data_IF_349506785140
#
_entry.id   IF_349506785140
#
_cell.length_a   1.000
_cell.length_b   1.000
_cell.length_c   1.000
_cell.angle_alpha   90.00
_cell.angle_beta   90.00
_cell.angle_gamma   90.00
#
_symmetry.space_group_name_H-M   'P 1'
#
loop_
_entity.id
_entity.type
_entity.pdbx_description
1 polymer ?
#
# COMPACT_ATOMS: atom_id res chain seq x y z
N UNK A 1 -20.46 -2.55 -20.26
CA UNK A 1 -20.23 -3.32 -18.75
C UNK A 1 -19.24 -3.85 -18.69
N UNK A 2 -18.45 -3.97 -17.08
CA UNK A 2 -17.65 -4.46 -16.58
C UNK A 2 -17.50 -5.94 -17.15
N UNK A 3 -18.71 -7.10 -16.80
CA UNK A 3 -18.86 -8.07 -17.33
C UNK A 3 -18.60 -8.34 -18.72
N UNK A 4 -18.65 -7.32 -19.83
CA UNK A 4 -18.64 -7.95 -20.95
C UNK A 4 -17.10 -7.67 -21.58
N UNK A 5 -16.15 -6.99 -20.66
CA UNK A 5 -15.32 -6.73 -20.50
C UNK A 5 -14.42 -8.21 -19.82
N UNK A 6 -14.81 -8.59 -18.90
CA UNK A 6 -14.27 -10.24 -18.20
C UNK A 6 -14.81 -11.06 -18.76
N UNK A 7 -15.69 -11.06 -19.55
CA UNK A 7 -16.47 -12.73 -20.27
C UNK A 7 -15.27 -12.53 -21.51
N UNK A 8 -14.49 -11.34 -22.08
CA UNK A 8 -13.91 -11.63 -23.51
C UNK A 8 -12.35 -12.66 -23.24
N UNK A 9 -12.05 -12.95 -24.11
CA UNK A 9 -11.17 -13.86 -24.54
C UNK A 9 -9.62 -13.00 -23.67
N UNK A 10 -9.59 -11.80 -24.15
CA UNK A 10 -8.42 -10.99 -23.77
C UNK A 10 -8.30 -10.90 -22.12
N UNK A 11 -9.36 -10.71 -21.54
CA UNK A 11 -9.07 -11.30 -19.87
C UNK A 11 -9.47 -12.53 -19.36
N UNK A 12 -10.05 -13.28 -20.36
CA UNK A 12 -9.82 -14.97 -19.59
C UNK A 12 -8.71 -15.52 -20.01
N UNK A 13 -7.87 -15.24 -21.39
CA UNK A 13 -6.58 -15.59 -21.82
C UNK A 13 -5.33 -14.57 -20.67
N UNK A 14 -5.72 -13.60 -20.18
CA UNK A 14 -4.60 -13.23 -18.77
C UNK A 14 -4.28 -14.40 -18.22
N UNK A 15 -2.66 -14.25 -18.18
CA UNK A 15 -1.67 -14.66 -17.18
C UNK A 15 -1.59 -14.65 -16.16
N UNK A 16 -1.89 -13.20 -15.83
CA UNK A 16 -1.38 -12.53 -14.31
C UNK A 16 -2.53 -12.44 -13.31
N UNK A 17 -1.75 -12.58 -12.32
CA UNK A 17 -2.81 -12.08 -11.15
C UNK A 17 -3.41 -10.95 -10.73
N UNK A 18 -2.96 -9.93 -11.74
CA UNK A 18 -3.34 -8.95 -11.30
C UNK A 18 -4.16 -8.15 -12.57
N UNK A 19 -4.82 -8.58 -13.28
CA UNK A 19 -5.57 -8.24 -14.80
C UNK A 19 -6.19 -6.82 -14.38
N UNK A 20 -6.16 -5.78 -15.04
CA UNK A 20 -7.12 -5.08 -14.73
C UNK A 20 -7.75 -4.81 -16.21
N UNK A 21 -9.28 -4.98 -15.84
CA UNK A 21 -10.27 -4.21 -16.84
C UNK A 21 -10.28 -2.89 -16.96
N UNK A 22 -9.97 -2.16 -18.36
CA UNK A 22 -9.86 -1.07 -18.12
C UNK A 22 -11.14 -0.31 -18.83
N UNK A 23 -11.79 -1.30 -20.45
CA UNK A 23 -12.56 -0.73 -20.99
C UNK A 23 -12.72 -1.70 -22.57
N UNK A 24 -13.15 -0.56 -23.15
CA UNK A 24 -13.04 -0.66 -24.62
C UNK A 24 -12.74 0.41 -25.38
N UNK A 25 -11.44 0.11 -26.60
CA UNK A 25 -10.90 0.96 -27.23
C UNK A 25 -12.00 1.73 -28.05
N UNK A 26 -11.48 2.27 -28.95
CA UNK A 26 -12.58 3.37 -29.76
C UNK A 26 -12.87 2.61 -31.21
N UNK A 27 -12.46 1.16 -31.26
CA UNK A 27 -12.97 0.25 -32.19
C UNK A 27 -14.12 -0.79 -31.25
N UNK A 28 -14.32 -0.53 -30.02
CA UNK A 28 -14.77 -1.40 -29.44
C UNK A 28 -14.01 -2.97 -28.83
N UNK A 29 -12.94 -2.83 -28.93
CA UNK A 29 -12.29 -4.08 -28.47
C UNK A 29 -11.79 -4.10 -27.10
N UNK A 30 -12.32 -4.82 -26.24
CA UNK A 30 -11.90 -5.23 -24.79
C UNK A 30 -10.32 -4.90 -24.57
N UNK A 31 -10.29 -4.01 -23.66
CA UNK A 31 -8.41 -3.55 -23.33
C UNK A 31 -8.48 -3.75 -22.09
N UNK A 32 -7.38 -5.06 -21.64
CA UNK A 32 -6.91 -5.40 -20.01
C UNK A 32 -5.43 -5.41 -20.17
N UNK A 33 -4.98 -4.73 -19.23
CA UNK A 33 -3.82 -4.42 -18.82
C UNK A 33 -3.48 -5.42 -17.40
N UNK A 34 -1.91 -5.38 -17.80
CA UNK A 34 -1.35 -6.02 -16.36
C UNK A 34 -0.97 -5.44 -15.59
N UNK A 35 -1.55 -5.17 -14.03
CA UNK A 35 -0.57 -4.12 -12.78
C UNK A 35 1.02 -4.95 -12.82
N UNK A 36 1.34 -6.18 -13.05
CA UNK A 36 2.42 -6.46 -12.73
C UNK A 36 3.55 -5.79 -14.03
N UNK A 37 3.19 -5.62 -14.87
CA UNK A 37 3.85 -4.45 -16.06
C UNK A 37 3.87 -3.44 -16.31
N UNK A 38 3.10 -2.77 -15.51
CA UNK A 38 2.50 -1.59 -15.00
C UNK A 38 2.48 -1.47 -13.91
N UNK A 39 3.63 -1.42 -13.05
CA UNK A 39 3.30 -1.67 -11.48
C UNK A 39 2.70 -0.19 -10.71
N UNK A 40 2.53 0.59 -11.39
CA UNK A 40 2.68 1.89 -10.27
C UNK A 40 1.25 2.80 -11.58
N UNK A 41 0.13 2.89 -11.31
CA UNK A 41 -0.63 3.89 -11.63
C UNK A 41 -1.04 4.65 -11.29
N UNK A 42 -1.27 6.42 -12.35
CA UNK A 42 -1.36 7.19 -11.68
C UNK A 42 -3.00 7.78 -12.58
N UNK A 43 -3.81 7.69 -11.97
CA UNK A 43 -5.21 7.93 -11.83
C UNK A 43 -5.47 9.53 -11.84
N UNK A 44 -6.11 10.64 -13.00
CA UNK A 44 -6.66 11.68 -12.42
C UNK A 44 -7.95 12.48 -13.30
N UNK A 45 -8.92 13.13 -12.87
CA UNK A 45 -9.79 13.45 -13.36
C UNK A 45 -10.49 14.59 -12.43
N UNK A 46 -11.70 15.34 -12.70
CA UNK A 46 -13.20 15.71 -12.00
C UNK A 46 -13.85 14.76 -11.52
N UNK A 47 -14.44 15.90 -10.44
CA UNK A 47 -15.61 15.04 -9.91
C UNK A 47 -16.81 14.29 -11.13
N UNK A 48 -17.46 13.23 -11.36
CA UNK A 48 -18.20 13.06 -11.98
C UNK A 48 -17.51 12.44 -13.47
N UNK A 49 -16.32 12.94 -13.54
CA UNK A 49 -15.89 12.46 -14.95
C UNK A 49 -15.70 10.58 -14.97
N UNK A 50 -15.77 9.51 -14.11
CA UNK A 50 -15.63 8.29 -14.38
C UNK A 50 -14.68 7.92 -13.28
N UNK A 51 -13.61 8.58 -12.72
CA UNK A 51 -12.37 7.98 -11.96
C UNK A 51 -13.00 6.65 -11.18
N UNK A 52 -13.94 7.21 -10.38
CA UNK A 52 -14.30 6.15 -9.55
C UNK A 52 -14.81 5.12 -9.60
N UNK A 53 -16.12 5.32 -10.39
CA UNK A 53 -16.43 3.91 -11.24
C UNK A 53 -15.21 3.10 -12.17
N UNK A 54 -14.57 3.69 -12.43
CA UNK A 54 -13.50 2.92 -13.19
C UNK A 54 -12.05 2.19 -12.15
N UNK A 55 -12.03 3.21 -11.36
CA UNK A 55 -11.26 2.77 -9.92
C UNK A 55 -11.55 0.86 -9.66
N UNK A 56 -13.34 0.97 -9.13
CA UNK A 56 -13.91 -0.01 -8.82
C UNK A 56 -13.75 -0.77 -9.80
N UNK A 57 -13.85 -0.69 -11.41
CA UNK A 57 -14.02 -1.91 -12.50
C UNK A 57 -12.80 -3.01 -12.25
N UNK A 58 -11.44 -1.92 -11.58
CA UNK A 58 -9.94 -2.56 -11.54
C UNK A 58 -10.02 -2.96 -10.66
N UNK A 59 -10.37 -3.09 -9.44
CA UNK A 59 -10.87 -3.78 -7.73
C UNK A 59 -11.20 -4.72 -8.46
N UNK A 60 -12.80 -4.95 -9.02
CA UNK A 60 -13.49 -5.94 -9.44
C UNK A 60 -12.84 -6.54 -10.16
N UNK A 61 -11.90 -6.61 -10.91
CA UNK A 61 -11.42 -7.19 -12.14
C UNK A 61 -10.53 -8.21 -11.24
N UNK A 62 -9.45 -7.64 -10.31
CA UNK A 62 -8.53 -8.37 -9.32
C UNK A 62 -9.50 -9.41 -8.83
N UNK A 63 -10.38 -9.28 -7.98
CA UNK A 63 -11.16 -9.73 -7.22
C UNK A 63 -12.01 -11.05 -8.00
N UNK A 64 -12.34 -11.07 -8.93
CA UNK A 64 -12.85 -11.90 -9.90
C UNK A 64 -11.47 -12.54 -10.54
N UNK A 65 -10.53 -12.32 -10.02
CA UNK A 65 -9.17 -13.65 -11.30
C UNK A 65 -8.08 -14.18 -9.67
N UNK A 66 -8.25 -13.46 -8.65
CA UNK A 66 -7.27 -14.15 -7.54
C UNK A 66 -8.06 -14.01 -6.56
N UNK A 67 -7.69 -15.05 -5.66
CA UNK A 67 -7.80 -15.83 -3.67
C UNK A 67 -7.02 -14.61 -3.12
N UNK A 68 -7.81 -14.44 -1.92
CA UNK A 68 -6.95 -13.89 -0.82
C UNK A 68 -5.41 -14.35 -0.73
N UNK A 69 -5.57 -15.80 -0.66
CA UNK A 69 -3.80 -15.85 -0.74
C UNK A 69 -2.99 -15.51 -1.59
N UNK A 70 -2.90 -14.84 -3.01
CA UNK A 70 -2.90 -14.55 -3.87
C UNK A 70 -2.42 -13.09 -3.94
N UNK A 71 -3.29 -12.40 -3.80
CA UNK A 71 -3.60 -10.86 -3.73
C UNK A 71 -4.31 -9.98 -2.81
N UNK A 72 -3.67 -8.91 -1.86
CA UNK A 72 -3.91 -8.89 -0.70
C UNK A 72 -4.31 -7.02 -1.46
N UNK A 73 -4.85 -6.33 -0.75
CA UNK A 73 -5.39 -4.60 -0.43
C UNK A 73 -5.05 -4.27 0.32
N UNK A 74 -4.54 -3.32 0.26
CA UNK A 74 -4.35 -1.97 1.20
C UNK A 74 -4.92 -1.00 0.58
N UNK A 75 -6.30 -0.18 1.65
CA UNK A 75 -6.79 0.59 0.70
C UNK A 75 -6.84 1.66 1.57
N UNK A 76 -7.17 3.25 1.07
CA UNK A 76 -6.75 4.27 1.67
C UNK A 76 -7.98 5.28 1.21
N UNK A 77 -8.85 5.66 1.38
CA UNK A 77 -9.89 6.25 1.81
C UNK A 77 -10.46 7.50 2.64
N UNK A 78 -9.86 8.72 2.04
CA UNK A 78 -9.84 9.81 3.37
C UNK A 78 -11.63 9.72 3.26
N UNK A 79 -12.21 10.08 2.31
CA UNK A 79 -13.11 10.77 2.05
C UNK A 79 -14.32 9.39 2.74
N UNK A 80 -14.04 7.94 3.06
CA UNK A 80 -15.01 6.80 3.15
C UNK A 80 -15.94 6.76 1.86
N UNK A 81 -15.84 7.04 1.07
CA UNK A 81 -16.83 7.07 -0.05
C UNK A 81 -16.66 5.48 -1.06
N UNK A 82 -16.06 5.83 -1.55
CA UNK A 82 -15.36 4.93 -2.38
C UNK A 82 -14.67 3.08 -2.38
N UNK A 83 -14.09 3.47 -1.25
CA UNK A 83 -13.55 2.19 -1.31
C UNK A 83 -13.88 1.46 -0.05
N UNK A 84 -14.82 2.03 0.63
CA UNK A 84 -15.39 1.65 2.56
C UNK A 84 -16.60 0.86 1.97
N UNK A 85 -17.00 0.60 0.98
CA UNK A 85 -17.80 -0.56 0.39
C UNK A 85 -17.30 -1.70 0.48
N UNK A 86 -15.31 -1.90 0.59
CA UNK A 86 -14.76 -3.02 0.46
C UNK A 86 -14.63 -3.55 1.87
N UNK A 87 -14.56 -2.70 2.91
CA UNK A 87 -14.21 -3.40 4.20
C UNK A 87 -15.23 -4.27 4.77
N UNK A 88 -14.10 -5.34 4.87
CA UNK A 88 -14.77 -6.80 5.57
C UNK A 88 -14.39 -8.10 4.55
N UNK A 89 -13.66 -7.76 3.66
CA UNK A 89 -13.53 -8.64 2.33
C UNK A 89 -12.11 -9.39 2.88
N UNK A 90 -11.90 -10.34 2.81
CA UNK A 90 -11.14 -11.55 3.39
C UNK A 90 -9.53 -10.99 2.44
N UNK A 91 -9.86 -10.21 1.20
CA UNK A 91 -8.57 -9.49 0.65
C UNK A 91 -7.85 -8.46 1.25
N UNK A 92 -8.33 -8.04 2.37
CA UNK A 92 -7.80 -6.52 3.30
C UNK A 92 -6.46 -7.41 3.72
N UNK A 93 -5.77 -6.58 3.80
CA UNK A 93 -4.53 -6.47 5.00
C UNK A 93 -4.57 -6.02 6.62
N UNK A 94 -5.47 -4.90 6.14
CA UNK A 94 -5.90 -3.90 7.31
C UNK A 94 -7.18 -3.49 6.85
N UNK A 95 -7.96 -3.11 7.86
CA UNK A 95 -9.15 -2.12 7.76
C UNK A 95 -8.92 -1.05 6.84
N UNK A 96 -9.71 -0.04 6.01
CA UNK A 96 -9.92 0.62 4.78
C UNK A 96 -9.28 2.11 5.68
N UNK A 97 -7.92 2.25 5.46
CA UNK A 97 -7.86 3.33 6.06
C UNK A 97 -8.54 5.02 5.40
N UNK A 98 -8.76 5.85 6.87
CA UNK A 98 -9.56 6.80 6.83
C UNK A 98 -8.93 8.33 7.19
N UNK A 99 -7.73 8.17 7.72
CA UNK A 99 -6.86 9.28 8.82
C UNK A 99 -6.22 9.02 7.79
N UNK A 100 -5.98 10.66 6.98
CA UNK A 100 -4.31 11.16 6.07
C UNK A 100 -3.40 10.88 7.23
N UNK A 101 -2.75 10.92 8.53
CA UNK A 101 -2.37 10.73 9.03
C UNK A 101 -1.65 9.44 9.00
N UNK A 102 -2.60 8.10 9.64
CA UNK A 102 -2.11 7.03 9.32
C UNK A 102 -1.83 6.66 7.95
N UNK A 103 -2.75 6.95 7.23
CA UNK A 103 -1.79 6.93 5.77
C UNK A 103 -0.72 7.38 5.01
N UNK A 104 -0.36 8.16 5.74
CA UNK A 104 0.93 8.86 5.91
C UNK A 104 2.37 7.35 6.05
N UNK A 105 1.40 6.66 7.44
CA UNK A 105 2.85 5.85 8.34
C UNK A 105 2.65 3.99 7.70
N UNK A 106 0.71 4.17 7.22
CA UNK A 106 0.57 2.75 6.43
C UNK A 106 1.62 2.32 5.69
N UNK A 107 1.61 3.99 4.31
CA UNK A 107 2.80 3.78 3.14
C UNK A 107 4.23 3.93 4.07
N UNK A 108 4.62 3.86 5.08
CA UNK A 108 6.01 3.73 5.63
C UNK A 108 6.19 2.43 5.83
N UNK A 109 4.79 2.07 6.74
CA UNK A 109 5.08 0.23 6.87
C UNK A 109 5.13 -0.42 5.62
N UNK A 110 4.49 -0.09 4.00
CA UNK A 110 4.42 -0.74 3.36
C UNK A 110 5.92 -0.61 2.47
N UNK A 111 6.87 0.64 2.73
CA UNK A 111 7.74 0.79 2.56
C UNK A 111 8.88 -0.93 3.43
N UNK A 112 8.73 -0.97 4.46
CA UNK A 112 9.09 -1.79 5.49
C UNK A 112 8.90 -3.07 5.36
N UNK A 113 8.14 -3.27 4.73
CA UNK A 113 7.55 -4.69 4.22
C UNK A 113 8.00 -4.97 2.95
N UNK A 114 8.01 -4.13 2.21
CA UNK A 114 9.04 -4.03 0.75
C UNK A 114 10.54 -4.45 1.11
N UNK A 115 10.69 -3.93 1.74
CA UNK A 115 12.52 -4.24 2.49
C UNK A 115 12.55 -6.06 2.96
N UNK A 116 11.89 -6.08 3.55
CA UNK A 116 11.45 -7.32 4.38
C UNK A 116 10.98 -8.33 3.22
N UNK A 117 10.59 -8.21 2.52
CA UNK A 117 10.21 -8.94 0.94
C UNK A 117 11.59 -9.47 0.22
N UNK A 118 11.80 -8.53 0.32
CA UNK A 118 13.32 -8.38 -0.33
C UNK A 118 14.59 -9.51 0.15
N UNK A 119 14.40 -9.62 2.04
CA UNK A 119 15.49 -10.34 2.26
C UNK A 119 14.94 -11.81 1.93
N UNK A 120 13.37 -11.98 2.51
CA UNK A 120 13.06 -13.51 1.73
C UNK A 120 13.43 -13.73 -0.05
N UNK A 121 13.63 -13.11 -0.18
CA UNK A 121 13.55 -13.43 -1.57
C UNK A 121 15.21 -13.27 -2.31
N UNK A 122 15.69 -12.77 -1.65
CA UNK A 122 17.46 -12.74 -1.33
C UNK A 122 17.90 -14.00 -0.76
N UNK A 123 17.24 -14.37 0.39
CA UNK A 123 18.00 -15.71 0.67
C UNK A 123 17.43 -16.94 0.00
N UNK A 124 16.53 -17.02 -0.43
CA UNK A 124 16.43 -17.77 -1.24
C UNK A 124 16.42 -17.58 -2.53
N UNK A 125 17.45 -16.50 -2.83
CA UNK A 125 18.69 -16.66 -4.32
C UNK A 125 17.68 -16.10 -5.19
N UNK A 126 16.68 -15.68 -5.10
CA UNK A 126 15.75 -15.09 -6.28
C UNK A 126 15.88 -13.65 -6.51
N UNK A 127 14.85 -13.38 -7.46
CA UNK A 127 15.03 -11.66 -7.71
C UNK A 127 13.64 -11.43 -8.13
N UNK A 128 13.08 -12.05 -7.86
CA UNK A 128 11.23 -11.56 -7.74
C UNK A 128 10.58 -12.23 -6.59
N UNK A 129 9.32 -11.45 -6.61
CA UNK A 129 8.14 -12.41 -5.89
C UNK A 129 7.94 -13.74 -6.53
N UNK A 130 7.74 -13.63 -7.70
CA UNK A 130 7.15 -14.99 -8.77
C UNK A 130 7.91 -15.89 -8.46
N UNK A 131 9.87 -15.90 -8.28
CA UNK A 131 10.67 -16.58 -8.57
C UNK A 131 10.68 -17.32 -6.97
N UNK A 132 10.64 -16.51 -5.67
CA UNK A 132 10.67 -16.63 -4.26
C UNK A 132 9.12 -17.49 -4.99
N UNK A 133 8.20 -17.66 -4.77
CA UNK A 133 6.74 -18.11 -4.73
C UNK A 133 6.72 -19.86 -5.73
N UNK A 134 7.45 -19.69 -6.45
CA UNK A 134 8.07 -20.59 -7.25
C UNK A 134 8.78 -21.57 -6.45
N UNK A 135 9.66 -20.89 -5.48
CA UNK A 135 10.48 -22.19 -5.26
C UNK A 135 9.78 -22.37 -3.66
N UNK A 136 9.12 -21.45 -2.78
CA UNK A 136 8.28 -21.70 -1.89
C UNK A 136 7.09 -22.93 -2.02
N UNK A 137 6.85 -22.56 -3.62
CA UNK A 137 5.73 -24.28 -3.87
C UNK A 137 6.77 -25.57 -3.49
N UNK A 138 7.74 -25.55 -4.47
CA UNK A 138 8.53 -26.77 -4.11
C UNK A 138 8.62 -27.01 -2.58
N UNK A 139 9.27 -25.98 -1.77
CA UNK A 139 9.44 -26.45 -0.39
C UNK A 139 8.68 -26.55 0.45
N UNK A 140 7.09 -26.53 0.17
CA UNK A 140 6.23 -26.61 0.87
C UNK A 140 6.35 -25.33 1.35
N UNK A 141 6.34 -24.12 1.51
CA UNK A 141 6.37 -22.72 2.43
C UNK A 141 5.61 -22.11 1.82
N UNK A 142 4.94 -21.12 3.04
CA UNK A 142 4.13 -20.51 2.64
C UNK A 142 4.35 -18.89 1.45
N UNK A 143 3.80 -19.06 0.59
CA UNK A 143 3.46 -18.05 -0.56
C UNK A 143 3.92 -16.59 -0.13
N UNK A 144 3.79 -15.60 -0.86
CA UNK A 144 4.14 -13.88 -0.29
C UNK A 144 2.79 -13.91 -1.46
N UNK A 145 1.79 -13.40 -1.32
CA UNK A 145 0.91 -12.69 -1.89
C UNK A 145 1.38 -11.44 -2.63
N UNK A 146 0.90 -10.79 -3.74
CA UNK A 146 0.88 -9.46 -4.32
C UNK A 146 -0.06 -8.23 -3.38
N UNK A 147 0.48 -7.46 -3.00
CA UNK A 147 -0.04 -6.16 -2.57
C UNK A 147 -0.36 -5.39 -3.26
N UNK A 148 -1.93 -4.66 -3.39
CA UNK A 148 -2.22 -3.37 -4.42
C UNK A 148 -2.74 -2.90 -3.20
N UNK A 149 -1.83 -1.60 -3.25
CA UNK A 149 -2.11 -0.17 -2.45
C UNK A 149 -2.82 0.99 -3.43
N UNK A 150 -3.99 0.77 -2.82
CA UNK A 150 -4.86 2.10 -3.61
C UNK A 150 -5.44 3.10 -2.97
N UNK A 151 -5.05 4.32 -3.47
CA UNK A 151 -5.50 5.79 -2.93
C UNK A 151 -6.33 6.13 -3.69
N UNK A 152 -7.64 6.45 -2.78
CA UNK A 152 -8.63 6.95 -3.23
C UNK A 152 -8.50 8.57 -4.28
N UNK A 153 -8.00 9.56 -3.27
CA UNK A 153 -7.78 10.66 -3.09
C UNK A 153 -6.10 11.15 -2.09
N UNK A 154 -5.24 11.17 -3.38
CA UNK A 154 -3.81 11.54 -2.96
C UNK A 154 -3.61 13.13 -2.67
N UNK A 155 -4.58 14.13 -2.67
CA UNK A 155 -4.69 15.33 -2.72
C UNK A 155 -4.86 15.20 -0.97
N UNK A 156 -5.64 14.29 -0.63
CA UNK A 156 -5.55 14.76 1.37
C UNK A 156 -4.52 14.07 1.74
N UNK A 157 -3.65 13.23 1.37
CA UNK A 157 -2.95 12.94 1.73
C UNK A 157 -1.59 13.70 1.84
N UNK A 158 -1.29 14.23 0.48
CA UNK A 158 -0.44 15.52 0.44
C UNK A 158 -0.75 16.74 1.19
N UNK A 159 -1.81 16.94 1.51
CA UNK A 159 -2.32 18.32 2.58
C UNK A 159 -1.67 18.65 3.74
N UNK A 160 -1.98 16.60 4.35
CA UNK A 160 -1.24 16.44 5.63
C UNK A 160 0.14 15.90 5.82
N UNK A 161 0.54 15.45 5.12
CA UNK A 161 1.94 15.09 5.05
C UNK A 161 2.77 14.66 3.76
N UNK A 162 3.51 16.03 3.42
CA UNK A 162 3.22 16.12 1.56
C UNK A 162 4.52 15.34 1.57
N UNK A 163 5.98 15.46 2.61
CA UNK A 163 7.10 15.21 2.24
C UNK A 163 7.28 13.44 2.29
N UNK A 164 6.40 12.86 3.74
CA UNK A 164 6.43 11.81 4.01
C UNK A 164 5.67 10.59 3.23
N UNK A 165 4.70 11.26 2.41
CA UNK A 165 3.90 10.54 1.33
C UNK A 165 4.64 10.61 0.33
N UNK A 166 5.32 11.90 -0.30
CA UNK A 166 6.07 11.74 -1.56
C UNK A 166 6.92 10.97 -1.48
N UNK A 167 7.61 10.70 -0.27
CA UNK A 167 8.97 9.86 -0.23
C UNK A 167 8.82 8.77 -0.07
N UNK A 168 7.71 8.22 0.58
CA UNK A 168 7.22 6.62 0.50
C UNK A 168 6.87 6.56 -0.54
N UNK A 169 5.63 7.22 -1.31
CA UNK A 169 5.21 6.94 -2.67
C UNK A 169 6.46 6.41 -3.69
N UNK A 170 7.59 7.43 -4.33
CA UNK A 170 8.68 7.57 -4.77
C UNK A 170 9.47 6.28 -4.75
N UNK A 171 9.87 6.02 -3.13
CA UNK A 171 10.47 4.88 -2.72
C UNK A 171 9.92 3.66 -2.97
N UNK A 172 8.54 3.53 -3.14
CA UNK A 172 8.17 2.03 -3.28
C UNK A 172 8.00 2.15 -5.21
N UNK A 173 7.34 3.08 -5.61
CA UNK A 173 7.56 2.86 -7.17
C UNK A 173 8.85 2.94 -7.91
N UNK A 174 10.16 3.21 -7.49
CA UNK A 174 11.15 2.60 -7.68
C UNK A 174 11.49 1.15 -7.55
N UNK A 175 11.32 0.74 -6.19
CA UNK A 175 11.23 -0.70 -5.87
C UNK A 175 10.46 -1.67 -5.77
N UNK A 176 9.11 -1.76 -5.18
CA UNK A 176 8.31 -2.77 -4.69
C UNK A 176 7.76 -3.37 -6.15
N UNK A 177 8.24 -3.09 -7.46
CA UNK A 177 7.82 -4.46 -8.65
C UNK A 177 8.47 -5.49 -7.96
N UNK A 178 9.26 -5.84 -7.80
CA UNK A 178 10.14 -7.51 -7.76
C UNK A 178 9.37 -7.89 -6.25
N UNK A 179 9.03 -6.72 -5.37
CA UNK A 179 8.73 -7.55 -4.09
C UNK A 179 7.22 -7.77 -4.05
N UNK A 180 6.49 -7.90 -5.52
CA UNK A 180 5.09 -7.97 -5.80
C UNK A 180 4.31 -6.73 -4.84
N UNK A 181 4.49 -5.54 -4.61
CA UNK A 181 3.83 -4.45 -4.32
C UNK A 181 3.37 -3.61 -5.31
N UNK A 182 2.13 -3.19 -5.60
CA UNK A 182 2.24 -2.23 -6.43
C UNK A 182 0.89 -1.01 -6.01
N UNK A 183 0.97 0.00 -6.88
CA UNK A 183 0.00 1.36 -6.63
C UNK A 183 -0.66 1.52 -7.36
N UNK A 184 -1.81 2.07 -7.00
CA UNK A 184 -2.62 2.52 -7.63
C UNK A 184 -3.35 4.01 -7.11
N UNK A 185 -2.70 4.98 -7.35
CA UNK A 185 -2.97 6.44 -6.75
C UNK A 185 -4.21 7.44 -7.63
N UNK A 186 -4.83 7.73 -7.37
CA UNK A 186 -6.03 8.61 -7.96
C UNK A 186 -6.04 10.24 -7.31
N UNK A 187 -6.85 10.74 -8.12
CA UNK A 187 -6.67 12.49 -7.63
C UNK A 187 -7.39 12.78 -7.95
N UNK A 188 -8.58 13.67 -7.71
CA UNK A 188 -9.72 14.86 -8.37
C UNK A 188 -8.82 15.90 -8.70
N UNK A 189 -8.08 16.25 -7.80
CA UNK A 189 -7.04 17.56 -8.14
C UNK A 189 -5.95 17.31 -8.26
N UNK A 190 -6.01 17.63 -10.02
CA UNK A 190 -4.67 17.36 -10.94
C UNK A 190 -3.77 18.65 -10.61
N UNK A 191 -3.64 19.08 -9.57
CA UNK A 191 -2.56 20.17 -9.60
C UNK A 191 -1.06 20.09 -9.34
N UNK A 192 -0.16 20.77 -9.43
CA UNK A 192 1.51 20.63 -9.50
C UNK A 192 1.63 20.18 -8.43
N UNK A 193 1.14 20.91 -6.99
CA UNK A 193 1.55 20.63 -5.73
C UNK A 193 1.02 18.81 -4.92
N UNK A 194 0.05 18.02 -6.05
CA UNK A 194 -0.33 16.83 -5.66
C UNK A 194 0.39 16.09 -6.83
N UNK A 195 0.27 16.21 -8.15
CA UNK A 195 0.71 15.63 -9.07
C UNK A 195 2.28 16.58 -8.87
N UNK A 196 3.60 16.26 -8.49
CA UNK A 196 4.37 16.77 -8.57
C UNK A 196 5.54 15.93 -9.75
N UNK A 197 6.65 16.36 -9.80
CA UNK A 197 7.55 16.29 -10.59
C UNK A 197 8.26 14.30 -10.34
N UNK A 198 8.90 14.66 -8.76
CA UNK A 198 8.44 13.23 -8.35
C UNK A 198 7.75 12.10 -8.70
N UNK A 199 6.38 12.68 -8.16
CA UNK A 199 4.83 11.30 -8.34
C UNK A 199 5.01 10.72 -9.86
N UNK A 200 5.50 11.55 -11.23
CA UNK A 200 5.04 11.92 -12.31
C UNK A 200 6.58 10.81 -13.13
N UNK A 201 8.09 11.05 -12.36
CA UNK A 201 8.68 10.67 -12.98
C UNK A 201 8.64 9.20 -12.23
N UNK A 202 7.75 8.59 -10.71
CA UNK A 202 7.87 7.28 -10.71
C UNK A 202 6.97 6.69 -10.66
N UNK A 203 5.89 7.52 -11.83
CA UNK A 203 4.29 6.68 -12.07
C UNK A 203 4.40 7.15 -13.51
N UNK A 204 4.72 6.32 -14.93
CA UNK A 204 4.93 6.15 -15.86
C UNK A 204 3.33 6.00 -16.47
N UNK A 205 2.78 4.65 -16.08
CA UNK A 205 1.56 4.76 -17.04
C UNK A 205 0.44 5.68 -16.23
N UNK A 206 -0.28 6.35 -16.58
CA UNK A 206 -1.03 7.29 -16.27
C UNK A 206 -2.27 7.19 -17.12
N UNK A 207 -3.31 7.65 -16.39
CA UNK A 207 -4.78 7.46 -16.76
C UNK A 207 -5.58 9.10 -16.61
N UNK A 208 -5.83 9.77 -17.30
CA UNK A 208 -6.38 11.22 -17.01
C UNK A 208 -7.88 10.91 -17.87
N UNK A 209 -9.05 10.68 -16.89
CA UNK A 209 -10.24 11.54 -17.31
C UNK A 209 -10.60 12.80 -17.95
N UNK A 210 -11.78 13.34 -18.12
CA UNK A 210 -11.97 14.71 -18.22
C UNK A 210 -11.61 15.02 -17.20
N UNK A 211 -11.02 16.44 -16.92
CA UNK A 211 -10.36 17.38 -16.91
C UNK A 211 -10.55 19.14 -17.18
N UNK A 212 -10.88 19.88 -16.14
CA UNK A 212 -11.30 21.46 -16.42
C UNK A 212 -10.44 22.15 -17.26
N UNK A 213 -9.61 22.05 -17.78
CA UNK A 213 -8.26 22.87 -18.32
C UNK A 213 -7.27 22.09 -19.06
N UNK A 214 -6.55 22.55 -20.02
CA UNK A 214 -5.39 22.31 -20.44
C UNK A 214 -4.51 22.11 -19.67
N UNK A 215 -4.45 23.18 -18.53
CA UNK A 215 -3.39 22.97 -17.58
C UNK A 215 -3.14 21.76 -17.15
N UNK A 216 -4.44 20.86 -16.54
CA UNK A 216 -4.99 19.98 -15.33
C UNK A 216 -4.26 18.83 -16.64
N UNK A 217 -4.26 18.98 -18.24
CA UNK A 217 -4.30 17.77 -18.74
C UNK A 217 -2.60 18.07 -19.03
N UNK A 218 -2.26 18.84 -18.69
CA UNK A 218 -0.27 18.65 -19.17
C UNK A 218 0.00 18.51 -17.27
N UNK A 219 -0.50 18.40 -16.42
CA UNK A 219 -0.14 18.17 -15.34
C UNK A 219 0.22 16.32 -15.06
N UNK A 220 -1.43 16.08 -15.57
CA UNK A 220 -1.51 14.76 -15.61
C UNK A 220 -0.68 13.94 -16.78
N UNK A 221 -0.60 14.02 -17.64
CA UNK A 221 -0.44 13.57 -19.13
C UNK A 221 1.30 14.22 -20.00
N UNK A 222 1.77 15.06 -19.20
CA UNK A 222 2.49 16.17 -19.88
C UNK A 222 1.68 16.55 -21.82
N UNK A 223 0.97 16.09 -22.31
CA UNK A 223 0.41 16.80 -23.19
C UNK A 223 -1.12 16.78 -22.52
N UNK A 224 -1.92 17.56 -24.14
CA UNK A 224 -3.19 18.07 -24.01
C UNK A 224 -4.30 17.22 -24.51
N UNK A 225 -5.61 17.17 -24.12
CA UNK A 225 -6.52 16.13 -24.68
C UNK A 225 -7.07 15.74 -23.82
N UNK A 226 -7.05 15.84 -22.13
CA UNK A 226 -7.96 15.87 -21.47
C UNK A 226 -8.78 16.31 -21.44
N UNK A 227 -8.69 17.27 -21.54
CA UNK A 227 -9.83 18.77 -21.10
C UNK A 227 -10.76 18.46 -22.49
N UNK A 228 -11.11 17.51 -23.75
CA UNK A 228 -11.46 17.43 -24.74
C UNK A 228 -12.36 16.18 -24.25
N UNK A 229 -12.30 15.57 -23.36
CA UNK A 229 -12.98 13.98 -23.05
C UNK A 229 -14.10 14.22 -22.92
N UNK A 230 -15.36 13.73 -22.86
CA UNK A 230 -16.76 13.21 -23.07
C UNK A 230 -17.37 13.30 -21.51
N UNK A 231 -16.25 12.77 -20.63
CA UNK A 231 -16.71 12.58 -19.18
C UNK A 231 -17.48 11.27 -19.40
N UNK A 232 -18.43 10.67 -18.26
CA UNK A 232 -18.77 9.17 -17.85
C UNK A 232 -17.74 8.15 -18.23
N UNK A 233 -16.61 8.17 -18.21
CA UNK A 233 -15.47 7.08 -18.48
C UNK A 233 -14.92 7.19 -19.33
N UNK A 234 -15.09 8.18 -19.79
CA UNK A 234 -13.99 8.75 -21.22
C UNK A 234 -12.44 8.82 -20.58
N UNK A 235 -11.43 8.10 -21.00
CA UNK A 235 -9.90 8.82 -20.76
C UNK A 235 -9.30 8.36 -21.99
N UNK A 236 -7.99 8.97 -21.44
CA UNK A 236 -6.73 8.57 -21.58
C UNK A 236 -5.73 8.21 -21.35
N UNK A 237 -5.46 6.57 -21.67
CA UNK A 237 -4.24 6.39 -21.42
C UNK A 237 -3.20 6.17 -21.98
N UNK A 238 -2.16 6.24 -20.99
CA UNK A 238 -0.47 5.96 -20.98
C UNK A 238 -0.01 5.12 -20.48
N UNK A 239 0.53 4.02 -21.13
CA UNK A 239 0.80 2.54 -21.22
C UNK A 239 2.30 2.55 -20.85
N UNK A 240 3.00 1.59 -19.88
CA UNK A 240 4.66 2.09 -19.78
C UNK A 240 5.62 2.01 -20.63
N UNK A 241 6.33 2.95 -20.90
CA UNK A 241 7.23 2.79 -22.02
C UNK A 241 7.11 3.84 -23.40
N UNK A 242 5.98 4.36 -23.25
CA UNK A 242 5.86 4.99 -24.22
C UNK A 242 4.99 6.24 -24.29
N UNK A 243 5.34 7.66 -25.00
CA UNK A 243 4.14 8.50 -24.96
C UNK A 243 2.98 8.49 -25.80
N UNK A 244 2.72 7.16 -26.06
CA UNK A 244 1.71 7.25 -27.21
C UNK A 244 0.28 7.25 -26.22
N UNK A 245 -0.83 8.05 -26.47
CA UNK A 245 -1.61 7.99 -25.48
C UNK A 245 -2.88 7.38 -26.31
N UNK A 246 -3.81 6.14 -25.83
CA UNK A 246 -4.45 5.33 -26.38
C UNK A 246 -5.78 6.15 -25.92
N UNK A 247 -7.03 6.58 -26.10
CA UNK A 247 -8.43 6.41 -25.57
C UNK A 247 -9.48 5.27 -25.87
N UNK A 248 -9.64 5.46 -24.53
CA UNK A 248 -10.46 3.86 -23.85
C UNK A 248 -11.69 4.74 -23.17
N UNK A 249 -13.04 4.04 -23.46
CA UNK A 249 -13.76 4.17 -22.77
C UNK A 249 -14.32 3.54 -21.79
N UNK A 250 -13.83 3.63 -20.17
CA UNK A 250 -14.25 3.01 -18.68
C UNK A 250 -14.89 1.88 -18.82
N UNK A 251 -14.82 0.83 -18.39
CA UNK A 251 -15.72 -0.29 -17.48
C UNK A 251 -16.44 0.04 -17.12
N UNK A 252 -17.86 -0.53 -16.94
CA UNK A 252 -18.74 0.64 -15.91
C UNK A 252 -19.37 -0.88 -15.19
N UNK A 253 -19.56 -0.60 -14.12
CA UNK A 253 -19.77 -1.48 -12.59
C UNK A 253 -20.60 -0.26 -11.68
N UNK A 254 -21.78 -1.02 -11.74
CA UNK A 254 -22.81 -0.42 -10.26
C UNK A 254 -22.32 -0.86 -8.72
N UNK A 255 -22.94 0.40 -7.81
CA UNK A 255 -22.66 -0.35 -6.76
C UNK A 255 -23.24 -1.65 -5.99
N UNK A 256 -24.61 -1.65 -6.63
CA UNK A 256 -25.16 -2.38 -6.55
C UNK A 256 -24.51 -4.18 -6.78
N UNK A 257 -23.67 -4.14 -7.65
CA UNK A 257 -22.87 -5.14 -8.70
C UNK A 257 -21.62 -5.43 -7.32
N UNK A 258 -20.89 -4.14 -7.03
CA UNK A 258 -19.83 -4.52 -5.72
C UNK A 258 -20.46 -4.58 -4.84
N UNK A 259 -21.57 -4.49 -4.14
CA UNK A 259 -22.36 -5.16 -3.24
C UNK A 259 -22.67 -6.44 -3.11
N UNK A 260 -22.90 -6.88 -4.57
CA UNK A 260 -23.10 -8.50 -4.29
C UNK A 260 -21.85 -9.40 -4.23
N UNK A 261 -20.64 -8.87 -4.87
CA UNK A 261 -19.15 -9.01 -5.07
C UNK A 261 -18.79 -9.29 -3.55
N UNK A 262 -19.00 -8.15 -3.35
CA UNK A 262 -18.40 -7.98 -1.28
C UNK A 262 -19.40 -8.72 -0.40
N UNK A 263 -20.60 -9.02 -0.59
CA UNK A 263 -21.29 -10.02 0.12
C UNK A 263 -21.23 -11.40 -0.19
N UNK A 264 -20.77 -11.39 -1.24
CA UNK A 264 -20.28 -12.80 -1.96
C UNK A 264 -18.82 -13.57 -1.19
N UNK A 265 -17.62 -12.77 -1.34
CA UNK A 265 -16.51 -12.77 -0.81
C UNK A 265 -16.31 -12.59 0.82
N UNK A 266 -17.51 -11.98 1.51
CA UNK A 266 -17.50 -11.95 3.02
C UNK A 266 -18.29 -13.72 3.04
N UNK A 267 -18.67 -14.18 2.51
CA UNK A 267 -19.49 -15.63 2.80
C UNK A 267 -18.56 -16.40 2.44
N UNK A 268 -17.42 -16.33 1.88
CA UNK A 268 -16.03 -16.97 1.57
C UNK A 268 -15.23 -17.06 2.56
N UNK A 269 -14.95 -15.64 3.66
CA UNK A 269 -13.61 -15.70 4.43
C UNK A 269 -14.07 -14.11 5.60
N UNK A 270 -13.22 -14.22 6.53
CA UNK A 270 -13.13 -12.92 6.85
C UNK A 270 -11.67 -12.50 6.90
N UNK A 271 -11.32 -11.29 7.07
CA UNK A 271 -10.11 -10.75 6.68
C UNK A 271 -9.11 -11.27 7.71
N UNK A 272 -7.74 -11.61 7.42
CA UNK A 272 -6.81 -11.87 8.22
C UNK A 272 -5.80 -10.47 8.29
N UNK A 273 -6.22 -9.40 9.42
CA UNK A 273 -4.96 -8.03 9.49
C UNK A 273 -3.89 -8.50 10.04
N UNK A 274 -2.76 -7.81 9.05
CA UNK A 274 -1.86 -7.90 9.72
C UNK A 274 -1.61 -7.32 10.93
N UNK A 275 -1.30 -7.50 12.20
CA UNK A 275 -0.98 -6.85 13.20
C UNK A 275 -0.04 -6.35 13.38
N UNK A 276 1.25 -6.35 12.60
CA UNK A 276 2.15 -4.99 12.45
C UNK A 276 1.59 -3.71 12.32
N UNK A 277 0.64 -3.69 11.00
CA UNK A 277 0.34 -2.73 10.89
C UNK A 277 -0.76 -1.64 12.21
N UNK A 278 -1.65 -2.87 12.91
CA UNK A 278 -2.34 -2.65 13.76
C UNK A 278 -1.00 -1.60 15.22
N UNK A 279 0.20 -2.66 15.16
CA UNK A 279 1.26 -2.15 16.22
C UNK A 279 1.86 -0.86 15.85
N UNK A 280 1.97 -0.64 14.41
CA UNK A 280 2.70 0.49 13.89
C UNK A 280 2.10 1.58 13.69
N UNK A 281 0.37 1.73 13.67
CA UNK A 281 -0.88 2.60 14.05
C UNK A 281 -0.57 3.36 15.53
N UNK A 282 -0.98 2.06 16.31
CA UNK A 282 -0.56 2.24 17.65
C UNK A 282 0.52 2.94 18.74
N UNK A 283 1.34 3.09 17.40
CA UNK A 283 2.82 2.99 18.60
C UNK A 283 2.55 5.05 18.16
N UNK A 284 2.17 5.39 17.53
CA UNK A 284 2.12 6.73 16.75
C UNK A 284 0.67 7.55 17.68
N UNK A 285 -0.54 6.91 18.02
CA UNK A 285 -1.21 7.41 19.17
C UNK A 285 -0.65 7.95 20.35
N UNK A 286 0.34 6.88 21.07
CA UNK A 286 1.10 6.86 22.12
C UNK A 286 1.66 8.06 21.75
N UNK A 287 2.92 8.66 20.54
CA UNK A 287 3.73 9.49 20.67
C UNK A 287 2.86 11.05 20.61
N UNK A 288 1.79 11.00 20.01
CA UNK A 288 0.77 12.00 20.18
C UNK A 288 0.27 12.74 21.89
N UNK A 289 0.46 11.62 22.99
CA UNK A 289 -0.56 11.56 24.53
C UNK A 289 0.50 12.37 25.29
N UNK A 290 1.66 12.42 24.92
CA UNK A 290 3.16 12.40 26.04
C UNK A 290 4.18 12.00 25.66
N UNK A 291 5.20 12.58 25.64
CA UNK A 291 6.67 12.40 25.24
C UNK A 291 7.10 12.34 26.55
N UNK A 292 6.77 12.28 27.74
CA UNK A 292 7.19 11.99 29.10
C UNK A 292 6.39 10.37 29.52
N UNK A 293 5.74 10.16 29.34
CA UNK A 293 4.47 9.30 29.72
C UNK A 293 5.27 7.64 30.07
N UNK A 294 5.81 7.35 31.02
CA UNK A 294 6.41 6.28 31.67
C UNK A 294 5.70 4.87 31.29
N UNK A 295 6.47 4.13 29.88
CA UNK A 295 5.78 2.78 29.64
C UNK A 295 5.56 1.65 31.21
N UNK A 296 4.42 1.38 30.96
CA UNK A 296 3.66 0.17 32.34
C UNK A 296 4.96 -0.74 32.22
N UNK A 297 5.63 -1.32 31.31
CA UNK A 297 6.52 -2.30 31.48
C UNK A 297 8.13 -1.64 31.47
N UNK A 298 8.17 -0.87 31.73
CA UNK A 298 9.70 0.10 31.82
C UNK A 298 10.56 -0.65 33.22
N UNK A 299 9.87 -0.40 34.13
CA UNK A 299 10.35 -0.69 35.23
C UNK A 299 10.56 -2.11 35.13
N UNK A 300 9.60 -3.27 34.59
CA UNK A 300 10.09 -5.22 34.46
C UNK A 300 11.06 -4.67 33.31
N UNK A 301 11.35 -4.24 32.39
CA UNK A 301 12.64 -4.20 31.82
C UNK A 301 13.42 -3.82 32.07
N UNK A 302 13.95 -2.91 33.04
CA UNK A 302 14.95 -2.47 33.43
C UNK A 302 15.80 -3.59 34.84
N UNK A 303 14.50 -4.01 35.00
CA UNK A 303 14.60 -5.46 36.59
C UNK A 303 15.39 -6.32 35.51
N UNK A 304 14.71 -6.84 34.22
CA UNK A 304 14.90 -7.94 33.57
C UNK A 304 16.61 -8.12 33.03
N UNK A 305 16.83 -6.19 32.39
CA UNK A 305 18.20 -6.46 32.08
C UNK A 305 19.24 -6.79 33.03
N UNK A 306 18.94 -5.56 34.07
CA UNK A 306 20.12 -5.69 35.35
C UNK A 306 20.49 -6.84 36.07
N UNK A 307 19.00 -8.14 35.82
CA UNK A 307 19.42 -9.84 36.01
C UNK A 307 20.35 -10.15 35.38
N UNK A 308 19.96 -9.75 33.65
CA UNK A 308 20.59 -10.61 32.66
C UNK A 308 22.19 -9.86 32.01
N UNK A 309 22.31 -8.30 32.77
CA UNK A 309 23.82 -8.02 32.67
C UNK A 309 24.03 -7.94 31.07
N UNK A 310 22.84 -7.71 30.06
CA UNK A 310 22.92 -7.29 29.02
C UNK A 310 21.52 -6.97 28.36
N UNK A 311 21.88 -5.78 27.75
CA UNK A 311 20.69 -5.30 26.86
C UNK A 311 20.34 -5.15 25.24
N UNK A 312 19.65 -5.85 25.24
CA UNK A 312 19.10 -5.50 23.48
C UNK A 312 17.78 -5.14 23.05
N UNK A 313 17.23 -5.11 22.16
CA UNK A 313 16.00 -4.47 21.98
C UNK A 313 15.17 -6.14 21.33
N UNK A 314 15.82 -6.94 20.77
CA UNK A 314 15.19 -8.66 21.01
C UNK A 314 15.37 -9.12 22.06
N UNK A 315 16.34 -9.28 22.65
CA UNK A 315 15.98 -9.74 24.60
C UNK A 315 14.67 -9.11 24.90
N UNK A 316 14.21 -8.04 25.35
CA UNK A 316 13.56 -7.32 26.14
C UNK A 316 12.30 -7.16 25.14
N UNK A 317 12.05 -7.27 23.83
CA UNK A 317 10.90 -7.83 22.96
C UNK A 317 10.41 -9.67 23.38
N UNK A 318 11.31 -10.25 23.32
CA UNK A 318 10.75 -11.74 23.46
C UNK A 318 10.70 -11.53 25.11
N UNK A 319 11.21 -11.61 26.23
CA UNK A 319 10.59 -11.81 27.42
C UNK A 319 9.54 -11.22 27.59
N UNK A 320 9.21 -9.99 27.69
CA UNK A 320 8.15 -8.95 27.86
C UNK A 320 6.76 -8.90 26.66
N UNK A 321 7.36 -10.01 25.81
CA UNK A 321 6.14 -10.42 24.64
C UNK A 321 5.60 -9.09 24.04
N UNK A 322 6.55 -8.06 24.11
CA UNK A 322 5.98 -6.87 23.42
C UNK A 322 6.50 -6.61 22.03
N UNK A 323 6.06 -5.39 20.80
CA UNK A 323 6.39 -5.53 20.13
C UNK A 323 7.51 -4.64 19.48
N UNK A 324 8.93 -4.42 18.50
CA UNK A 324 10.13 -4.23 18.17
C UNK A 324 10.16 -2.97 18.91
N UNK A 325 9.27 -1.74 18.29
CA UNK A 325 9.13 -0.52 18.53
C UNK A 325 9.20 -0.05 19.98
N UNK A 326 8.07 -0.78 21.12
CA UNK A 326 8.20 -0.14 22.15
C UNK A 326 9.40 -0.89 23.08
N UNK A 327 9.65 -2.02 22.35
CA UNK A 327 11.23 -2.74 23.06
C UNK A 327 12.21 -1.95 22.98
N UNK A 328 12.27 -1.20 21.48
CA UNK A 328 13.18 -0.05 21.17
C UNK A 328 12.91 1.01 21.86
N UNK A 329 12.10 1.46 22.15
CA UNK A 329 11.82 3.04 22.76
C UNK A 329 12.27 2.39 24.81
N UNK A 330 12.09 1.90 24.85
CA UNK A 330 11.82 0.78 26.09
C UNK A 330 13.83 1.29 26.61
N UNK A 331 14.31 0.41 26.04
CA UNK A 331 15.52 0.66 25.10
C UNK A 331 16.65 2.07 25.08
N UNK A 332 16.29 2.52 24.15
CA UNK A 332 16.65 4.10 23.90
C UNK A 332 16.38 4.96 25.86
N UNK A 333 15.40 4.95 26.00
CA UNK A 333 14.88 5.75 27.27
C UNK A 333 16.19 5.13 28.51
N UNK A 334 16.47 3.74 28.61
CA UNK A 334 17.35 3.05 29.66
C UNK A 334 18.44 3.62 29.27
N UNK A 335 18.97 4.13 27.94
CA UNK A 335 20.24 4.42 27.37
C UNK A 335 20.31 6.13 27.89
N UNK A 336 19.13 6.93 27.89
CA UNK A 336 18.72 8.37 28.24
C UNK A 336 19.51 8.37 29.65
N UNK A 337 18.62 7.38 30.32
CA UNK A 337 18.42 7.51 31.83
C UNK A 337 19.92 6.90 32.34
N UNK A 338 20.54 6.61 31.80
CA UNK A 338 22.29 5.79 31.93
C UNK A 338 21.96 4.35 32.52
N UNK A 339 21.00 3.43 32.14
CA UNK A 339 20.63 2.73 32.82
C UNK A 339 21.47 1.32 31.91
N UNK A 340 21.73 1.59 31.07
CA UNK A 340 22.66 1.21 29.88
C UNK A 340 23.88 1.84 29.37
N UNK A 341 24.40 1.36 28.67
CA UNK A 341 25.75 2.19 27.45
C UNK A 341 24.84 2.45 26.20
N UNK A 342 25.80 3.29 25.83
CA UNK A 342 25.42 3.26 24.71
C UNK A 342 25.36 2.61 23.19
N UNK A 343 24.87 2.27 22.00
CA UNK A 343 25.02 1.56 21.15
C UNK A 343 26.39 1.47 20.26
N UNK A 344 26.48 0.35 20.02
CA UNK A 344 28.03 -0.01 19.42
C UNK A 344 27.45 -0.33 17.99
N UNK A 345 26.16 -0.62 17.41
CA UNK A 345 25.52 -1.27 16.44
C UNK A 345 25.55 -2.75 16.36
N UNK A 346 25.93 -3.34 17.16
CA UNK A 346 26.50 -5.02 16.45
C UNK A 346 25.96 -6.11 17.60
N UNK A 347 26.63 -5.23 18.88
CA UNK A 347 26.79 -5.98 20.71
C UNK A 347 25.35 -5.19 21.41
N UNK A 348 25.10 -6.36 22.41
CA UNK A 348 24.25 -6.01 23.13
C UNK A 348 24.57 -5.14 24.13
N UNK A 349 24.09 -4.07 25.00
CA UNK A 349 24.31 -2.92 25.25
C UNK A 349 24.54 -3.63 26.40
N UNK A 350 25.75 -2.62 27.38
CA UNK A 350 26.05 -2.96 28.41
C UNK A 350 25.12 -2.22 29.77
N UNK A 351 25.06 -3.25 30.87
CA UNK A 351 24.55 -2.65 31.82
C UNK A 351 24.73 -1.70 32.73
N UNK A 352 24.19 -0.51 33.13
CA UNK A 352 25.34 0.15 33.93
C UNK A 352 24.59 0.49 35.52
N UNK A 353 23.47 0.28 35.47
CA UNK A 353 22.63 -0.14 36.48
C UNK A 353 23.26 -0.79 37.61
N UNK A 354 23.31 -0.87 38.79
CA UNK A 354 23.95 -1.63 39.58
C UNK A 354 22.36 -2.17 40.36
N UNK A 355 22.88 -3.83 40.20
CA UNK A 355 21.65 -4.78 41.01
C UNK A 355 21.03 -4.20 42.15
N UNK A 356 19.49 -3.56 42.09
CA UNK A 356 19.06 -3.76 43.34
C UNK A 356 19.08 -5.00 44.57
N UNK A 357 19.99 -5.06 45.44
CA UNK A 357 19.83 -6.11 46.09
C UNK A 357 18.34 -6.35 46.66
N UNK A 358 17.66 -7.30 46.63
CA UNK A 358 16.60 -7.84 46.90
C UNK A 358 16.52 -7.72 48.61
N UNK A 359 15.70 -6.81 49.33
CA UNK A 359 15.45 -7.32 50.38
C UNK A 359 14.51 -8.48 50.65
#
# INVERSE_FOLDING_TARGET
>A
HLRDVLDSDVFSGARSKLPIALGVDIMGSPVVQDLTRMPHLLIAGTTGSGKSVSLNAMICSILFRSAPEEVKFLMIDPKRIELSAYEGIPHLIHPVVVDPKKAAQVLKWAVEEMERRYAFIGDMGGKSIEAYNKQAEKEKMPRLPYIVIIIDELADLMLVAPRNVEESLARLAQMARAAGIHLIIATQRPSVDVITGVIKANFPTRISFQVSSKVDSRTILDQLGAEALLGAGDMLFIPPGTSKMTRIHGAFVTDREIGRIVDFLKKQGTPDYDSSLTDYESSLDNKEQDPEAFDEKYDEAVELVADLGQASISLVQRYLKIGYNRAARIIERMEAEGVVGPSDGVKPRKVLAKKLASR
#
